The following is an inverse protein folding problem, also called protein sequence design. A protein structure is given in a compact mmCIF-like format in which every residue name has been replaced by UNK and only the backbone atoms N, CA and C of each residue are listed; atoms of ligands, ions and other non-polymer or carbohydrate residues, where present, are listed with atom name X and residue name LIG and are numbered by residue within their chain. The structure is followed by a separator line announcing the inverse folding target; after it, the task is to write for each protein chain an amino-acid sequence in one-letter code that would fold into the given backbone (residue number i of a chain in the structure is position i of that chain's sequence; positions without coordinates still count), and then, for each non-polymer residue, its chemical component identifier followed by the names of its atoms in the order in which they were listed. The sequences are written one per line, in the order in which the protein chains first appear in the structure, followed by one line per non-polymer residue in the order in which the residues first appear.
data_IF_061500387530
#
_entry.id   IF_061500387530
#
_cell.length_a   1.000
_cell.length_b   1.000
_cell.length_c   1.000
_cell.angle_alpha   90.00
_cell.angle_beta   90.00
_cell.angle_gamma   90.00
#
_symmetry.space_group_name_H-M   'P 1'
#
loop_
_entity.id
_entity.type
_entity.pdbx_description
1 polymer ?
#
# COMPACT_ATOMS: atom_id res chain seq x y z
N UNK A 1 -12.36 -3.01 31.91
CA UNK A 1 -13.50 -1.88 31.79
C UNK A 1 -12.83 -2.25 29.97
N UNK A 2 -13.93 -1.48 29.51
CA UNK A 2 -13.87 -1.60 27.86
C UNK A 2 -12.47 -0.52 27.31
N UNK A 3 -12.85 0.53 27.91
CA UNK A 3 -11.96 1.77 27.05
C UNK A 3 -11.71 2.52 28.60
N UNK A 4 -10.30 3.06 28.81
CA UNK A 4 -9.97 4.07 29.18
C UNK A 4 -9.67 5.35 28.95
N UNK A 5 -10.18 7.04 28.63
CA UNK A 5 -9.60 7.57 28.07
C UNK A 5 -9.20 8.70 29.19
N UNK A 6 -8.19 9.16 29.29
CA UNK A 6 -7.94 10.51 29.91
C UNK A 6 -7.15 11.60 28.73
N UNK A 7 -7.85 12.84 29.23
CA UNK A 7 -7.40 13.82 28.12
C UNK A 7 -6.75 15.19 29.41
N UNK A 8 -5.92 15.60 29.32
CA UNK A 8 -5.38 16.66 30.25
C UNK A 8 -4.83 18.15 29.68
N UNK A 9 -5.52 18.68 29.07
CA UNK A 9 -4.87 20.23 28.26
C UNK A 9 -4.13 20.79 29.80
N UNK A 10 -4.18 21.18 30.74
CA UNK A 10 -3.53 21.60 31.56
C UNK A 10 -2.53 20.45 32.85
N UNK A 11 -1.17 20.84 33.46
CA UNK A 11 -0.43 19.77 34.02
C UNK A 11 -0.91 20.03 35.29
N UNK A 12 -1.92 20.68 35.88
CA UNK A 12 -2.15 21.01 37.43
C UNK A 12 -3.50 19.31 36.99
N UNK A 13 -3.99 19.44 36.58
CA UNK A 13 -5.43 17.83 36.18
C UNK A 13 -4.33 16.61 36.11
N UNK A 14 -3.22 16.66 36.10
CA UNK A 14 -2.39 15.15 36.42
C UNK A 14 -1.33 15.34 37.55
N UNK A 15 -1.11 16.14 38.11
CA UNK A 15 0.02 16.73 38.84
C UNK A 15 0.49 16.00 39.88
N UNK A 16 -0.78 15.55 39.93
CA UNK A 16 -0.91 14.22 41.53
C UNK A 16 -0.21 12.91 41.01
N UNK A 17 -0.53 12.69 39.82
CA UNK A 17 -0.21 10.99 39.13
C UNK A 17 0.68 11.35 38.86
N UNK A 18 1.65 12.42 38.15
CA UNK A 18 2.73 12.35 37.83
C UNK A 18 4.02 12.56 38.74
N UNK A 19 3.41 13.26 40.24
CA UNK A 19 4.25 12.77 40.74
C UNK A 19 4.27 11.46 41.65
N UNK A 20 3.63 10.66 41.20
CA UNK A 20 3.56 8.75 41.76
C UNK A 20 5.12 8.62 41.48
N UNK A 21 4.98 7.62 41.91
CA UNK A 21 6.31 6.52 41.81
C UNK A 21 6.12 5.70 40.47
N UNK A 22 7.53 5.43 39.74
CA UNK A 22 7.56 5.05 38.32
C UNK A 22 6.53 3.62 39.03
N UNK A 23 5.72 2.84 38.06
CA UNK A 23 4.96 1.54 38.00
C UNK A 23 4.31 1.31 39.26
N UNK A 24 3.67 2.39 39.87
CA UNK A 24 2.63 2.71 41.50
C UNK A 24 1.77 2.71 40.74
N UNK A 25 0.89 3.40 39.84
CA UNK A 25 -0.43 3.51 39.10
C UNK A 25 -1.33 2.51 38.96
N UNK A 26 -1.78 1.26 39.12
CA UNK A 26 -1.99 0.39 39.22
C UNK A 26 -3.36 0.29 38.18
N UNK A 27 -3.21 0.21 37.02
CA UNK A 27 -4.97 -0.01 36.40
C UNK A 27 -4.91 -1.45 36.03
N UNK A 28 -6.65 -1.67 36.46
CA UNK A 28 -7.52 -2.89 36.64
C UNK A 28 -7.03 -3.67 35.37
N UNK A 29 -7.95 -4.63 34.96
CA UNK A 29 -7.80 -4.91 33.41
C UNK A 29 -8.41 -3.50 32.58
N UNK A 30 -7.83 -3.32 31.63
CA UNK A 30 -7.84 -2.01 30.47
C UNK A 30 -7.93 -2.67 29.31
N UNK A 31 -8.68 -2.63 28.17
CA UNK A 31 -8.86 -3.12 26.93
C UNK A 31 -8.37 -2.24 25.93
N UNK A 32 -8.72 -0.87 26.03
CA UNK A 32 -8.00 -0.06 25.40
C UNK A 32 -8.15 1.07 26.31
N UNK A 33 -6.52 1.85 26.34
CA UNK A 33 -6.30 2.85 27.00
C UNK A 33 -5.77 4.21 26.16
N UNK A 34 -6.61 5.27 26.56
CA UNK A 34 -6.41 6.67 25.44
C UNK A 34 -5.86 7.76 26.28
N UNK A 35 -4.80 7.97 26.10
CA UNK A 35 -3.87 9.02 26.64
C UNK A 35 -3.61 10.47 25.94
N UNK A 36 -4.44 11.52 26.07
CA UNK A 36 -4.02 12.72 25.37
C UNK A 36 -3.26 13.73 25.89
N UNK A 37 -2.39 14.58 25.40
CA UNK A 37 -1.56 16.07 26.09
C UNK A 37 -1.16 15.80 27.26
N UNK A 38 -1.19 15.95 28.54
CA UNK A 38 -0.31 16.17 29.74
C UNK A 38 -0.46 14.92 30.11
N UNK A 39 -1.26 13.88 29.97
CA UNK A 39 -1.97 12.60 30.50
C UNK A 39 -0.78 11.29 30.13
N UNK A 40 -0.43 11.86 29.12
CA UNK A 40 1.06 11.20 28.07
C UNK A 40 2.33 11.00 29.66
N UNK A 41 2.27 11.99 30.18
CA UNK A 41 3.23 12.10 31.37
C UNK A 41 3.20 10.79 32.32
N UNK A 42 1.79 10.26 32.76
CA UNK A 42 1.90 9.30 33.67
C UNK A 42 2.14 8.01 33.07
N UNK A 43 2.43 7.98 31.67
CA UNK A 43 2.58 6.56 31.33
C UNK A 43 3.32 5.63 31.75
N UNK A 44 5.00 6.13 32.00
CA UNK A 44 5.92 5.46 32.90
C UNK A 44 5.80 5.21 33.86
N UNK A 45 4.17 5.85 34.65
CA UNK A 45 3.65 5.59 35.86
C UNK A 45 2.63 4.75 35.91
N UNK A 46 2.29 3.94 34.92
CA UNK A 46 1.10 2.59 34.63
C UNK A 46 1.70 1.49 35.17
N UNK A 47 1.11 0.66 35.71
CA UNK A 47 1.54 -0.59 35.93
C UNK A 47 0.39 -1.51 35.59
N UNK A 48 0.59 -2.01 34.41
CA UNK A 48 -0.73 -2.51 33.72
C UNK A 48 -0.71 -3.81 34.78
N UNK A 49 -1.79 -5.02 35.23
CA UNK A 49 -2.10 -6.29 35.80
C UNK A 49 -1.54 -7.34 35.16
N UNK A 50 -0.71 -8.13 35.65
CA UNK A 50 0.41 -9.45 34.70
C UNK A 50 -0.65 -9.76 34.07
N UNK A 51 -1.73 -10.00 34.01
CA UNK A 51 -2.81 -11.01 32.98
C UNK A 51 -3.52 -10.10 31.84
N UNK A 52 -3.03 -8.56 31.60
CA UNK A 52 -3.68 -7.92 30.98
C UNK A 52 -3.06 -8.21 29.65
N UNK A 53 -3.81 -8.49 28.49
CA UNK A 53 -3.97 -8.13 27.54
C UNK A 53 -4.59 -6.91 26.78
N UNK A 54 -4.20 -5.96 26.41
CA UNK A 54 -4.46 -4.72 25.92
C UNK A 54 -4.40 -4.56 24.75
N UNK A 55 -5.82 -4.47 23.94
CA UNK A 55 -5.55 -4.57 22.81
C UNK A 55 -5.25 -3.39 22.24
N UNK A 56 -5.31 -2.00 22.41
CA UNK A 56 -5.22 -0.51 22.15
C UNK A 56 -3.97 0.45 22.88
N UNK A 57 -3.41 0.93 22.19
CA UNK A 57 -2.85 1.83 23.52
C UNK A 57 -2.65 2.81 22.22
N UNK A 58 -3.49 4.61 22.54
CA UNK A 58 -3.32 5.06 21.92
C UNK A 58 -2.90 6.64 22.05
N UNK A 59 -2.36 7.34 21.85
CA UNK A 59 -1.50 8.52 22.41
C UNK A 59 -1.42 9.73 21.68
N UNK A 60 -2.06 10.52 21.92
CA UNK A 60 -1.66 12.14 21.09
C UNK A 60 -1.33 13.17 21.85
N UNK A 61 -0.41 13.92 21.16
CA UNK A 61 0.02 15.07 21.61
C UNK A 61 -0.59 15.98 20.74
N UNK A 62 -1.40 17.34 21.03
CA UNK A 62 -1.35 18.87 19.89
C UNK A 62 -0.42 19.41 20.34
N UNK A 63 0.20 19.29 21.18
CA UNK A 63 1.69 20.42 21.41
C UNK A 63 2.88 20.22 22.25
N UNK A 64 3.62 20.09 21.69
CA UNK A 64 5.15 20.42 22.07
C UNK A 64 5.24 20.41 23.74
N UNK A 65 4.86 21.36 24.20
CA UNK A 65 4.78 21.13 25.65
C UNK A 65 4.37 20.08 26.52
N UNK A 66 3.62 19.84 26.20
CA UNK A 66 2.74 18.27 26.66
C UNK A 66 4.14 17.19 26.65
N UNK A 67 5.16 17.23 26.36
CA UNK A 67 6.39 16.79 26.21
C UNK A 67 7.16 16.62 27.13
N UNK A 68 7.41 17.61 27.94
CA UNK A 68 8.49 17.91 28.65
C UNK A 68 8.84 17.15 30.03
N UNK A 69 8.24 16.25 31.01
CA UNK A 69 8.32 15.17 31.47
C UNK A 69 8.97 13.37 30.88
N UNK A 70 8.05 13.27 29.74
CA UNK A 70 8.18 12.08 29.36
C UNK A 70 9.32 11.45 28.51
N UNK A 71 9.91 13.10 28.10
CA UNK A 71 11.09 12.93 27.29
C UNK A 71 12.35 13.06 27.78
N UNK A 72 12.54 13.79 29.28
CA UNK A 72 13.68 13.92 30.06
C UNK A 72 13.62 12.06 30.92
N UNK A 73 12.69 11.06 30.44
CA UNK A 73 13.09 9.56 30.96
C UNK A 73 14.10 8.73 29.95
N UNK A 74 15.01 7.65 30.69
CA UNK A 74 16.02 7.72 29.73
C UNK A 74 15.09 6.41 28.53
N UNK A 75 15.92 6.56 27.42
CA UNK A 75 15.44 5.40 26.42
C UNK A 75 15.09 4.24 26.97
N UNK A 76 14.23 3.75 25.78
CA UNK A 76 13.73 2.02 25.87
C UNK A 76 13.29 1.39 27.70
N UNK A 77 13.11 2.85 28.46
CA UNK A 77 12.92 2.34 29.87
C UNK A 77 10.73 2.51 30.05
N UNK A 78 10.00 2.80 29.07
CA UNK A 78 8.93 2.56 29.24
C UNK A 78 8.64 1.57 29.10
N UNK A 79 8.07 0.12 29.29
CA UNK A 79 7.74 -1.31 29.02
C UNK A 79 5.68 -1.16 29.02
N UNK A 80 5.72 -1.42 27.68
CA UNK A 80 4.38 -1.37 27.24
C UNK A 80 3.37 -2.33 27.68
N UNK A 81 4.15 -3.79 28.16
CA UNK A 81 3.64 -4.44 28.71
C UNK A 81 3.20 -5.71 27.63
N UNK A 82 2.16 -6.39 27.84
CA UNK A 82 1.63 -6.53 26.17
C UNK A 82 0.25 -6.17 25.37
N UNK A 83 0.91 -5.29 24.75
CA UNK A 83 -0.46 -4.27 24.00
C UNK A 83 -0.37 -4.83 22.75
N UNK A 84 -1.72 -4.79 21.90
CA UNK A 84 -2.01 -5.39 20.76
C UNK A 84 -1.62 -4.52 19.47
N UNK A 85 -2.37 -3.29 19.78
CA UNK A 85 -1.46 -2.11 18.76
C UNK A 85 -1.33 -1.07 19.33
N UNK A 86 -0.65 -0.42 18.88
CA UNK A 86 0.17 0.89 19.58
C UNK A 86 -0.44 1.76 18.67
N UNK A 87 -0.59 2.54 18.97
CA UNK A 87 -0.88 4.35 18.08
C UNK A 87 -0.09 6.05 18.58
N UNK A 88 0.34 6.19 17.57
CA UNK A 88 1.04 7.34 18.36
C UNK A 88 0.60 8.71 17.05
N UNK A 89 -0.05 9.40 17.66
CA UNK A 89 -0.69 10.67 17.02
C UNK A 89 0.39 12.16 17.51
N UNK A 90 0.77 12.97 16.17
CA UNK A 90 1.47 14.09 16.12
C UNK A 90 2.56 13.78 17.42
N UNK A 91 2.88 15.07 18.30
CA UNK A 91 3.90 15.40 18.95
C UNK A 91 4.35 13.35 19.80
N UNK A 92 3.29 12.72 19.77
CA UNK A 92 3.55 11.72 20.78
C UNK A 92 4.53 10.59 20.05
N UNK A 93 4.37 11.10 18.70
CA UNK A 93 5.81 9.88 18.04
C UNK A 93 7.13 10.20 18.77
N UNK A 94 7.51 11.12 19.35
CA UNK A 94 8.69 11.61 19.77
C UNK A 94 9.08 10.76 21.06
N UNK A 95 8.39 10.12 21.69
CA UNK A 95 8.13 9.07 22.98
C UNK A 95 8.71 8.02 22.62
N UNK A 96 8.96 7.51 21.12
CA UNK A 96 9.11 6.26 20.55
C UNK A 96 10.49 5.98 20.44
N UNK A 97 11.46 6.37 21.34
CA UNK A 97 12.53 6.18 21.38
C UNK A 97 12.67 5.71 23.09
N UNK A 98 11.57 6.51 23.68
CA UNK A 98 11.42 6.15 25.51
C UNK A 98 10.93 4.66 25.19
N UNK A 99 10.23 4.02 24.35
CA UNK A 99 9.28 2.63 24.79
C UNK A 99 10.42 2.00 24.52
N UNK A 100 10.28 0.78 25.33
CA UNK A 100 10.53 -0.72 25.10
C UNK A 100 9.79 -1.46 24.35
N UNK A 101 10.64 -1.24 22.86
CA UNK A 101 10.00 -2.01 21.81
C UNK A 101 10.74 -3.37 21.19
N UNK A 102 11.28 -4.32 21.96
CA UNK A 102 12.62 -5.34 21.76
C UNK A 102 12.24 -6.70 22.24
N UNK A 103 11.64 -6.64 23.02
CA UNK A 103 11.21 -8.18 23.57
C UNK A 103 9.11 -8.63 22.83
N UNK A 104 10.04 -9.97 23.10
CA UNK A 104 9.02 -10.44 21.93
C UNK A 104 7.28 -10.60 22.88
N UNK A 105 6.45 -9.75 22.13
CA UNK A 105 5.39 -9.97 22.40
C UNK A 105 4.57 -8.74 23.18
N UNK A 106 5.37 -7.47 22.53
CA UNK A 106 4.45 -6.55 23.37
C UNK A 106 3.69 -5.45 22.21
N UNK A 107 4.11 -5.73 21.21
CA UNK A 107 3.11 -5.06 20.08
C UNK A 107 2.65 -5.43 18.49
N UNK A 108 1.91 -5.81 18.23
CA UNK A 108 2.09 -6.46 16.90
C UNK A 108 1.08 -5.33 15.81
N UNK A 109 0.57 -4.07 16.08
CA UNK A 109 0.34 -3.47 14.79
C UNK A 109 1.18 -1.69 15.65
N UNK A 110 1.89 -1.27 14.79
CA UNK A 110 2.58 0.15 15.26
C UNK A 110 1.59 0.99 14.09
N UNK A 111 0.94 2.30 14.68
CA UNK A 111 0.62 3.32 13.64
C UNK A 111 0.94 4.13 14.10
N UNK A 112 1.99 5.03 13.34
CA UNK A 112 2.23 6.33 13.52
C UNK A 112 1.82 7.53 12.97
N UNK A 113 0.97 8.80 13.00
CA UNK A 113 0.41 9.54 12.21
C UNK A 113 0.89 10.84 12.55
N UNK A 114 1.79 11.70 12.05
CA UNK A 114 2.21 12.96 11.97
C UNK A 114 1.69 13.95 10.87
N UNK A 115 0.81 15.06 11.64
CA UNK A 115 0.17 15.80 10.45
C UNK A 115 1.17 16.98 9.96
N UNK A 116 1.96 17.21 11.36
CA UNK A 116 3.02 18.47 11.03
C UNK A 116 4.62 17.93 11.10
N UNK A 117 5.14 18.95 10.30
CA UNK A 117 6.77 18.34 10.51
C UNK A 117 7.16 18.49 11.66
N UNK A 118 6.48 19.06 12.84
CA UNK A 118 7.48 19.79 14.07
C UNK A 118 7.21 18.47 14.96
N UNK A 119 5.92 17.34 14.74
CA UNK A 119 5.45 16.26 15.72
C UNK A 119 6.95 15.66 15.34
N UNK A 120 7.50 15.51 14.06
CA UNK A 120 8.61 14.15 14.31
C UNK A 120 10.21 15.17 14.14
N UNK A 121 10.00 16.20 14.08
CA UNK A 121 11.43 17.18 14.14
C UNK A 121 12.23 16.14 14.84
N UNK A 122 12.33 16.28 15.96
CA UNK A 122 13.72 15.78 16.80
C UNK A 122 13.66 14.38 16.78
N UNK A 123 12.69 13.49 16.47
CA UNK A 123 13.91 11.99 15.99
C UNK A 123 14.47 12.13 14.81
N UNK A 124 13.76 12.87 13.99
CA UNK A 124 14.91 13.08 12.39
C UNK A 124 16.30 13.72 12.57
N UNK A 125 16.09 14.60 13.16
CA UNK A 125 17.46 15.23 13.81
C UNK A 125 18.11 14.55 14.35
N UNK A 126 17.50 13.68 15.44
CA UNK A 126 18.90 13.06 16.52
C UNK A 126 19.87 12.43 15.09
N UNK A 127 20.96 12.97 15.41
CA UNK A 127 21.86 11.73 14.86
C UNK A 127 22.32 10.32 15.41
N UNK A 128 21.91 10.47 16.51
CA UNK A 128 22.27 8.58 16.95
C UNK A 128 21.26 7.38 17.03
N UNK A 129 20.32 8.00 17.18
CA UNK A 129 18.98 7.22 17.59
C UNK A 129 18.44 6.15 16.19
N UNK A 130 19.07 4.87 15.69
CA UNK A 130 18.15 3.95 15.20
C UNK A 130 17.04 3.42 16.12
N UNK A 131 15.71 3.43 15.74
CA UNK A 131 14.65 3.15 16.57
C UNK A 131 14.49 1.70 16.37
N UNK A 132 15.29 0.68 16.75
CA UNK A 132 15.11 -0.65 16.92
C UNK A 132 13.33 -1.22 16.98
N UNK A 133 12.47 -1.71 15.81
CA UNK A 133 11.68 -2.09 16.23
C UNK A 133 11.43 -3.42 16.10
N UNK A 134 11.33 -4.39 16.55
CA UNK A 134 11.46 -5.69 17.11
C UNK A 134 9.56 -6.35 16.69
N UNK A 135 9.92 -6.97 15.99
CA UNK A 135 8.87 -8.24 16.34
C UNK A 135 7.26 -7.26 15.82
N UNK A 136 7.31 -6.43 15.13
CA UNK A 136 5.89 -5.95 14.67
C UNK A 136 5.20 -6.49 13.45
N UNK A 137 3.98 -7.10 13.22
CA UNK A 137 3.13 -7.45 12.06
C UNK A 137 3.49 -6.18 11.07
N UNK A 138 2.56 -5.66 11.59
CA UNK A 138 2.08 -4.14 10.82
C UNK A 138 2.74 -2.86 11.35
N UNK A 139 3.09 -2.43 10.71
CA UNK A 139 3.86 -0.88 10.46
C UNK A 139 2.79 0.39 9.64
N UNK A 140 2.03 1.07 10.28
CA UNK A 140 1.27 2.06 9.81
C UNK A 140 1.94 3.59 9.48
N UNK A 141 2.40 3.95 8.14
CA UNK A 141 3.01 5.31 8.71
C UNK A 141 2.10 6.21 7.79
N UNK A 142 1.37 7.33 8.15
CA UNK A 142 1.01 8.45 8.16
C UNK A 142 1.60 9.33 8.28
N UNK A 143 1.03 10.60 6.58
CA UNK A 143 1.25 11.98 6.87
C UNK A 143 2.90 11.99 7.24
N UNK A 144 3.54 12.69 7.87
CA UNK A 144 4.69 13.11 8.23
C UNK A 144 5.73 12.36 8.27
N UNK A 145 5.01 11.03 9.84
CA UNK A 145 5.66 10.50 10.15
C UNK A 145 6.57 9.09 9.12
N UNK A 146 5.70 9.44 7.74
CA UNK A 146 6.39 8.17 6.44
C UNK A 146 8.16 8.53 6.99
N UNK A 147 8.75 10.02 7.15
CA UNK A 147 10.10 10.29 7.21
C UNK A 147 11.04 9.53 8.39
N UNK A 148 10.13 9.13 9.35
CA UNK A 148 10.93 8.04 10.55
C UNK A 148 11.13 6.50 9.71
N UNK A 149 10.99 6.58 8.10
CA UNK A 149 11.28 5.00 7.88
C UNK A 149 12.57 4.80 7.76
N UNK A 150 13.73 5.55 7.36
CA UNK A 150 15.01 5.72 7.74
C UNK A 150 15.73 5.53 9.14
N UNK A 151 15.33 5.86 10.16
CA UNK A 151 15.42 5.59 11.38
C UNK A 151 14.49 4.31 11.72
N UNK A 152 13.64 3.71 11.45
CA UNK A 152 12.87 2.60 11.66
C UNK A 152 14.02 1.65 11.27
N UNK A 153 14.62 0.28 12.05
CA UNK A 153 15.01 -0.52 12.00
C UNK A 153 14.80 -1.96 11.67
N UNK A 154 13.99 -2.70 10.85
CA UNK A 154 12.73 -3.75 10.92
C UNK A 154 13.77 -4.87 10.78
N UNK A 155 14.00 -5.78 12.25
CA UNK A 155 15.21 -6.49 12.58
C UNK A 155 14.39 -8.51 11.82
N UNK A 156 12.98 -8.09 11.76
CA UNK A 156 12.33 -9.65 11.18
C UNK A 156 11.13 -9.53 9.79
N UNK A 157 10.91 -10.26 9.42
CA UNK A 157 9.81 -10.02 8.40
C UNK A 157 8.53 -9.16 8.77
N UNK A 158 8.15 -7.92 8.07
CA UNK A 158 6.70 -7.68 8.18
C UNK A 158 5.73 -7.73 7.35
N UNK A 159 4.51 -8.22 8.58
CA UNK A 159 3.60 -8.87 7.59
C UNK A 159 3.12 -7.68 6.78
N UNK A 160 3.14 -6.87 6.94
CA UNK A 160 1.90 -5.46 6.51
C UNK A 160 3.03 -4.21 6.45
N UNK A 161 3.54 -3.46 5.87
CA UNK A 161 4.13 -2.15 5.49
C UNK A 161 3.40 -1.26 4.76
N UNK A 162 2.58 -0.12 5.14
CA UNK A 162 1.68 0.27 5.08
C UNK A 162 2.38 2.02 5.03
N UNK A 163 1.82 2.94 4.04
CA UNK A 163 2.46 4.17 3.60
C UNK A 163 1.41 5.14 3.50
N UNK A 164 1.09 6.48 3.91
CA UNK A 164 0.20 7.52 3.23
C UNK A 164 0.46 8.89 3.53
N UNK A 165 0.71 9.50 2.17
CA UNK A 165 1.21 10.96 2.52
C UNK A 165 -0.19 11.99 1.75
N UNK A 166 -0.33 12.53 2.28
CA UNK A 166 -1.63 13.29 1.38
C UNK A 166 -0.49 14.59 0.54
N UNK A 167 0.21 15.09 1.05
CA UNK A 167 0.84 16.20 0.83
C UNK A 167 2.57 16.03 -0.05
N UNK A 168 2.94 16.50 -0.54
CA UNK A 168 4.08 16.33 -0.96
C UNK A 168 5.04 16.25 -0.18
N UNK A 169 5.25 17.59 0.91
CA UNK A 169 6.50 18.07 1.70
C UNK A 169 6.59 17.06 2.49
N UNK A 170 5.66 15.82 2.96
CA UNK A 170 5.51 14.92 3.82
C UNK A 170 6.07 13.50 3.66
N UNK A 171 6.62 13.97 2.13
CA UNK A 171 7.43 12.69 1.78
C UNK A 171 9.04 13.37 1.35
N UNK A 172 8.88 14.49 1.33
CA UNK A 172 10.14 15.66 0.36
C UNK A 172 11.78 14.79 1.27
N UNK A 173 11.45 14.71 2.23
CA UNK A 173 12.86 14.21 2.78
C UNK A 173 13.43 13.32 2.55
N UNK A 174 12.44 12.16 2.64
CA UNK A 174 12.81 10.81 1.78
C UNK A 174 12.95 10.36 0.17
N UNK A 175 12.45 11.62 -0.40
CA UNK A 175 12.07 11.95 -1.79
C UNK A 175 13.78 12.29 -2.85
N UNK A 176 14.36 13.24 -1.52
CA UNK A 176 15.80 13.40 -1.79
C UNK A 176 16.69 12.41 -1.40
N UNK A 177 16.23 10.85 -1.09
CA UNK A 177 17.35 10.45 -0.93
C UNK A 177 17.67 9.73 -2.16
N UNK A 178 19.52 9.34 -2.22
CA UNK A 178 19.51 8.38 -3.06
C UNK A 178 18.31 7.00 -3.57
N UNK A 179 18.44 6.80 -4.83
CA UNK A 179 17.73 5.78 -5.00
C UNK A 179 18.51 4.13 -4.39
N UNK A 180 17.16 3.24 -4.21
CA UNK A 180 17.79 2.15 -3.31
C UNK A 180 18.92 2.45 -1.64
N UNK A 181 18.45 3.68 -1.42
CA UNK A 181 19.29 3.60 -0.34
C UNK A 181 18.06 3.02 1.78
N UNK A 182 17.03 3.01 1.13
CA UNK A 182 16.52 2.21 2.62
C UNK A 182 16.20 0.94 2.37
N UNK A 183 16.64 0.37 3.36
CA UNK A 183 16.61 -0.91 3.73
C UNK A 183 15.54 -1.93 4.42
N UNK A 184 14.39 -2.17 3.46
CA UNK A 184 13.16 -2.57 4.27
C UNK A 184 13.38 -4.10 5.16
N UNK A 185 14.42 -4.81 4.26
CA UNK A 185 14.15 -5.81 5.08
C UNK A 185 13.43 -6.71 4.21
N UNK A 186 12.69 -7.77 4.63
CA UNK A 186 11.90 -8.88 3.92
C UNK A 186 10.21 -7.96 4.64
N UNK A 187 9.46 -7.54 3.45
CA UNK A 187 8.09 -7.16 4.20
C UNK A 187 7.12 -8.25 2.49
N UNK A 188 6.32 -8.85 3.38
CA UNK A 188 5.26 -9.31 2.78
C UNK A 188 4.21 -8.30 2.31
N UNK A 189 4.01 -7.62 2.63
CA UNK A 189 2.88 -6.89 1.93
C UNK A 189 3.13 -5.44 2.06
N UNK A 190 2.99 -4.59 0.93
CA UNK A 190 3.71 -3.18 1.10
C UNK A 190 2.20 -2.21 -0.11
N UNK A 191 2.28 -1.65 0.92
CA UNK A 191 0.85 -0.30 0.41
C UNK A 191 1.41 0.55 0.22
N UNK A 192 0.98 1.53 -1.00
CA UNK A 192 1.55 3.28 -0.96
C UNK A 192 0.67 3.53 -1.31
N UNK A 193 0.25 5.00 -0.60
CA UNK A 193 -1.24 5.75 -1.08
C UNK A 193 -0.91 7.29 -1.29
N UNK A 194 -0.81 8.17 -2.17
CA UNK A 194 -0.99 9.23 -2.45
C UNK A 194 0.74 9.91 -2.68
N UNK A 195 1.11 10.64 -2.37
CA UNK A 195 2.72 11.32 -2.49
C UNK A 195 3.84 10.05 -1.82
N UNK A 196 3.12 8.99 -0.80
CA UNK A 196 3.91 8.04 -0.41
C UNK A 196 4.38 6.86 -1.30
N UNK A 197 4.13 7.13 -2.66
CA UNK A 197 4.45 6.02 -3.77
C UNK A 197 5.61 6.81 -4.58
N UNK A 198 6.11 7.84 -4.22
CA UNK A 198 7.38 8.54 -4.63
C UNK A 198 8.53 7.80 -3.58
N UNK A 199 8.07 7.10 -2.60
CA UNK A 199 9.38 6.40 -1.98
C UNK A 199 9.70 5.46 -2.77
N UNK A 200 8.89 4.35 -3.33
CA UNK A 200 9.03 2.71 -3.62
C UNK A 200 10.40 2.99 -4.45
N UNK A 201 10.91 3.87 -5.41
CA UNK A 201 12.22 3.87 -5.57
C UNK A 201 13.30 3.71 -4.83
N UNK A 202 13.13 4.55 -3.74
CA UNK A 202 14.02 4.74 -2.48
C UNK A 202 14.31 3.42 -1.97
N UNK A 203 13.43 2.53 -1.40
CA UNK A 203 13.06 1.12 -0.94
C UNK A 203 14.03 0.06 -1.78
N UNK A 204 15.30 -0.29 -1.38
CA UNK A 204 15.73 -1.65 -1.84
C UNK A 204 14.68 -3.10 -1.17
N UNK A 205 13.68 -3.60 -2.35
CA UNK A 205 13.43 -4.45 -2.15
C UNK A 205 14.36 -5.42 -3.08
N UNK A 206 14.49 -6.52 -1.75
CA UNK A 206 15.71 -7.23 -1.75
C UNK A 206 15.31 -8.53 -3.46
N UNK A 207 15.94 -8.49 -4.39
CA UNK A 207 15.57 -9.58 -5.47
C UNK A 207 15.51 -11.14 -5.19
N UNK A 208 15.40 -11.29 -4.11
CA UNK A 208 15.06 -12.89 -3.59
C UNK A 208 13.80 -12.42 -2.31
N UNK A 209 13.69 -11.55 -2.67
CA UNK A 209 12.10 -10.97 -1.91
C UNK A 209 10.94 -11.30 -2.52
N UNK A 210 10.34 -12.61 -1.67
CA UNK A 210 8.79 -12.74 -2.67
C UNK A 210 7.42 -11.86 -1.95
N UNK A 211 7.82 -11.12 -2.54
CA UNK A 211 6.39 -10.16 -2.09
C UNK A 211 5.02 -10.95 -2.68
N UNK A 212 4.53 -10.72 -1.46
CA UNK A 212 2.43 -11.56 -1.03
C UNK A 212 2.05 -9.99 -1.86
N UNK A 213 1.82 -9.36 -1.85
CA UNK A 213 1.20 -8.14 -2.48
C UNK A 213 2.07 -6.86 -2.69
N UNK A 214 1.89 -6.02 -3.75
CA UNK A 214 2.14 -4.12 -3.45
C UNK A 214 1.25 -3.82 -4.01
N UNK A 215 0.45 -2.56 -3.56
CA UNK A 215 -0.58 -2.20 -3.99
C UNK A 215 -0.41 -0.63 -3.66
N UNK A 216 -0.73 0.12 -5.13
CA UNK A 216 -0.10 1.48 -5.21
C UNK A 216 -1.85 2.08 -5.42
N UNK A 217 -1.97 3.61 -4.43
CA UNK A 217 -3.26 3.81 -4.75
C UNK A 217 -2.63 4.98 -4.84
N UNK A 218 -3.31 6.13 -6.34
CA UNK A 218 -3.25 7.73 -6.33
C UNK A 218 -4.52 7.91 -6.93
N UNK A 219 -4.92 9.07 -6.14
CA UNK A 219 -6.21 10.22 -6.82
C UNK A 219 -5.68 11.09 -7.63
N UNK A 220 -4.19 11.49 -7.80
CA UNK A 220 -4.43 12.44 -8.34
C UNK A 220 -2.64 12.23 -9.17
N UNK A 221 -2.53 12.69 -10.71
CA UNK A 221 -1.40 12.47 -11.24
C UNK A 221 -0.41 13.26 -10.81
N UNK A 222 -0.49 14.50 -9.87
CA UNK A 222 1.05 14.74 -8.69
C UNK A 222 1.84 13.98 -8.06
N UNK A 223 0.60 12.68 -7.10
CA UNK A 223 1.22 12.02 -6.27
C UNK A 223 2.17 11.27 -6.76
N UNK A 224 2.79 11.06 -8.42
CA UNK A 224 3.20 9.69 -9.24
C UNK A 224 4.21 10.45 -9.91
N UNK A 225 3.94 11.64 -9.89
CA UNK A 225 4.92 12.58 -11.22
C UNK A 225 6.14 12.58 -10.92
N UNK A 226 6.73 11.93 -9.74
CA UNK A 226 8.50 12.05 -9.63
C UNK A 226 8.50 10.88 -9.91
N UNK A 227 7.67 9.87 -9.59
CA UNK A 227 8.52 8.48 -10.23
C UNK A 227 8.30 8.03 -11.57
N UNK A 228 7.10 8.53 -12.77
CA UNK A 228 6.69 8.67 -13.70
C UNK A 228 7.97 9.29 -14.59
N UNK A 229 8.40 10.20 -14.24
CA UNK A 229 9.48 11.29 -14.65
C UNK A 229 11.00 10.37 -14.59
N UNK A 230 11.22 9.41 -13.95
CA UNK A 230 12.38 9.35 -13.41
C UNK A 230 12.77 8.35 -15.15
N UNK A 231 14.07 8.17 -14.89
CA UNK A 231 14.66 7.52 -15.89
C UNK A 231 14.81 6.30 -15.66
N UNK A 232 15.44 6.03 -14.10
CA UNK A 232 15.46 4.43 -13.64
C UNK A 232 14.35 3.62 -13.31
N UNK A 233 14.18 1.97 -13.85
CA UNK A 233 13.25 1.16 -13.42
C UNK A 233 13.46 1.40 -11.78
N UNK A 234 12.14 0.56 -11.59
CA UNK A 234 11.98 -0.46 -10.20
C UNK A 234 11.85 -1.43 -9.98
N UNK A 235 12.96 -2.65 -9.03
CA UNK A 235 13.24 -3.84 -9.48
C UNK A 235 12.41 -4.20 -8.26
N UNK A 236 11.39 -4.92 -8.17
CA UNK A 236 9.78 -5.20 -7.22
C UNK A 236 10.69 -7.06 -6.84
N UNK A 237 11.38 -7.57 -7.79
CA UNK A 237 12.09 -9.45 -7.25
C UNK A 237 10.47 -9.63 -7.85
N UNK A 238 10.28 -10.70 -7.04
CA UNK A 238 8.86 -12.13 -7.19
C UNK A 238 7.50 -11.06 -6.63
N UNK A 239 6.55 -11.04 -7.49
CA UNK A 239 5.36 -10.29 -6.72
C UNK A 239 4.16 -11.42 -6.93
N UNK A 240 3.83 -11.80 -6.50
CA UNK A 240 2.71 -12.58 -6.45
C UNK A 240 1.17 -12.05 -6.46
N UNK A 241 1.17 -10.50 -5.61
CA UNK A 241 -0.27 -9.76 -6.63
C UNK A 241 0.16 -8.15 -6.49
N UNK A 242 -0.08 -8.03 -7.67
CA UNK A 242 -0.31 -6.29 -7.77
C UNK A 242 -1.24 -5.42 -8.19
N UNK A 243 -1.37 -4.73 -7.57
CA UNK A 243 -2.78 -3.74 -7.36
C UNK A 243 -2.35 -2.22 -7.78
N UNK A 244 -2.65 -2.03 -8.72
CA UNK A 244 -3.03 -0.38 -8.74
C UNK A 244 -3.97 -0.02 -9.15
N UNK A 245 -4.86 1.09 -8.45
CA UNK A 245 -5.59 1.92 -8.36
C UNK A 245 -5.51 3.83 -8.60
N UNK A 246 -6.50 3.92 -9.34
CA UNK A 246 -6.49 5.23 -10.13
C UNK A 246 -4.74 5.84 -10.56
N UNK A 247 -4.29 6.85 -10.53
CA UNK A 247 -2.80 7.63 -11.43
C UNK A 247 -1.49 6.64 -10.82
N UNK A 248 -1.40 5.74 -9.82
CA UNK A 248 -0.57 4.75 -9.38
C UNK A 248 -0.52 4.08 -11.30
N UNK A 249 -1.53 3.56 -11.95
CA UNK A 249 -1.15 2.96 -13.04
C UNK A 249 0.19 3.15 -13.81
N UNK A 250 0.31 4.77 -13.50
CA UNK A 250 1.33 5.12 -14.67
C UNK A 250 2.58 5.27 -14.29
N UNK A 251 2.63 4.52 -13.27
CA UNK A 251 3.60 3.79 -13.23
C UNK A 251 4.50 2.38 -13.00
N UNK A 252 3.30 1.70 -14.19
CA UNK A 252 3.13 0.30 -14.67
C UNK A 252 4.66 -0.10 -15.26
N UNK A 253 4.75 1.06 -16.36
CA UNK A 253 5.84 1.16 -17.09
C UNK A 253 7.27 0.93 -16.56
N UNK A 254 7.51 1.78 -14.96
CA UNK A 254 8.68 1.53 -14.48
C UNK A 254 8.66 0.47 -13.36
N UNK A 255 7.72 -0.75 -13.28
CA UNK A 255 7.90 -1.37 -12.42
C UNK A 255 8.75 -2.75 -13.21
N UNK A 256 9.65 -3.17 -12.99
CA UNK A 256 10.62 -4.57 -13.54
C UNK A 256 10.20 -5.55 -12.49
N UNK A 257 9.76 -6.77 -13.24
CA UNK A 257 9.74 -8.16 -12.09
C UNK A 257 10.37 -9.28 -12.60
N UNK A 258 10.96 -9.64 -11.33
CA UNK A 258 12.00 -10.86 -11.94
C UNK A 258 11.13 -11.55 -12.89
N UNK A 259 12.57 -12.36 -14.29
CA UNK A 259 11.66 -12.78 -15.49
C UNK A 259 10.93 -14.30 -15.17
N UNK A 260 10.94 -14.80 -14.15
CA UNK A 260 10.32 -15.99 -13.56
C UNK A 260 9.47 -15.60 -12.75
N UNK A 261 8.65 -14.50 -12.84
CA UNK A 261 7.43 -14.05 -11.68
C UNK A 261 6.27 -15.38 -12.35
N UNK A 262 6.05 -15.47 -11.98
CA UNK A 262 4.76 -15.75 -11.61
C UNK A 262 3.68 -15.42 -11.16
N UNK A 263 2.98 -14.29 -11.53
CA UNK A 263 1.63 -13.70 -10.80
C UNK A 263 0.57 -14.58 -10.34
N UNK A 264 -0.36 -14.52 -9.14
CA UNK A 264 -1.26 -14.92 -8.69
C UNK A 264 -2.17 -14.16 -8.91
N UNK A 265 -2.23 -12.56 -9.29
CA UNK A 265 -3.20 -11.13 -9.31
C UNK A 265 -2.56 -9.95 -9.99
N UNK A 266 -2.93 -9.53 -11.05
CA UNK A 266 -2.58 -8.52 -11.85
C UNK A 266 -4.20 -7.63 -11.82
N UNK A 267 -4.44 -6.27 -10.56
CA UNK A 267 -5.41 -5.71 -10.83
C UNK A 267 -5.23 -4.40 -11.05
N UNK A 268 -5.90 -3.93 -12.17
CA UNK A 268 -5.82 -2.34 -12.89
C UNK A 268 -7.10 -1.81 -12.31
N UNK A 269 -7.48 -0.76 -11.94
CA UNK A 269 -8.92 0.01 -12.33
C UNK A 269 -8.61 1.54 -12.20
N UNK A 270 -8.76 1.95 -13.46
CA UNK A 270 -8.83 3.57 -13.56
C UNK A 270 -9.86 4.22 -13.49
N UNK A 271 -10.60 5.45 -12.97
CA UNK A 271 -12.02 6.15 -13.25
C UNK A 271 -11.81 7.09 -13.58
N UNK A 272 -10.75 7.50 -14.19
CA UNK A 272 -10.86 8.91 -14.45
C UNK A 272 -10.61 8.80 -16.10
N UNK A 273 -11.16 9.72 -17.18
CA UNK A 273 -10.80 9.74 -18.26
C UNK A 273 -9.60 10.78 -18.94
N UNK A 274 -9.78 11.95 -18.10
CA UNK A 274 -8.73 13.56 -18.97
C UNK A 274 -7.44 13.03 -19.43
N UNK A 275 -6.84 11.88 -17.77
CA UNK A 275 -5.73 12.21 -17.73
C UNK A 275 -4.79 11.13 -18.03
N UNK A 276 -4.97 10.23 -18.63
CA UNK A 276 -4.00 8.91 -19.22
C UNK A 276 -3.77 8.59 -20.50
N UNK A 277 -3.03 10.08 -20.64
CA UNK A 277 -2.31 10.33 -22.22
C UNK A 277 -0.78 9.88 -22.05
N UNK A 278 -0.15 10.11 -21.11
CA UNK A 278 1.01 9.21 -21.25
C UNK A 278 0.88 7.76 -21.11
N UNK A 279 0.88 7.15 -20.17
CA UNK A 279 1.06 5.76 -20.46
C UNK A 279 0.39 5.37 -21.80
N UNK A 280 -0.95 5.71 -22.46
CA UNK A 280 -1.11 5.56 -23.79
C UNK A 280 -0.54 5.78 -24.86
N UNK A 281 0.22 7.19 -24.36
CA UNK A 281 1.04 7.05 -25.70
C UNK A 281 2.48 6.68 -25.98
N UNK A 282 2.68 6.10 -24.06
CA UNK A 282 4.05 5.33 -24.39
C UNK A 282 4.11 4.05 -25.73
N UNK A 283 5.15 3.72 -26.18
CA UNK A 283 5.29 3.06 -27.59
C UNK A 283 4.68 1.81 -27.36
N UNK A 284 3.95 0.89 -28.51
CA UNK A 284 3.38 -0.10 -28.21
C UNK A 284 4.22 -1.49 -27.42
N UNK A 285 4.11 -2.40 -27.06
CA UNK A 285 4.40 -3.19 -25.66
C UNK A 285 5.84 -2.97 -24.94
N UNK A 286 5.82 -1.97 -24.08
CA UNK A 286 6.96 -1.89 -23.13
C UNK A 286 6.66 -2.55 -22.00
N UNK A 287 5.42 -3.20 -21.55
CA UNK A 287 5.43 -3.32 -20.19
C UNK A 287 5.75 -5.17 -19.96
N UNK A 288 6.37 -5.69 -19.68
CA UNK A 288 6.76 -7.44 -19.74
C UNK A 288 6.15 -8.16 -18.40
N UNK A 289 5.42 -8.24 -18.16
CA UNK A 289 4.35 -9.34 -16.62
C UNK A 289 4.88 -10.95 -16.70
N UNK A 290 5.69 -11.35 -17.88
CA UNK A 290 5.97 -12.96 -17.22
C UNK A 290 4.28 -13.42 -17.21
N UNK A 291 4.21 -14.56 -16.51
CA UNK A 291 3.03 -15.20 -16.33
C UNK A 291 1.67 -14.58 -15.56
N UNK A 292 0.44 -14.41 -15.53
CA UNK A 292 -0.53 -14.25 -15.36
C UNK A 292 -1.31 -15.31 -14.54
N UNK A 293 -2.06 -15.29 -13.61
CA UNK A 293 -2.90 -16.02 -13.38
C UNK A 293 -4.03 -15.27 -13.52
N UNK A 294 -4.58 -14.74 -12.94
CA UNK A 294 -5.61 -13.65 -12.84
C UNK A 294 -5.56 -11.98 -13.20
N UNK A 295 -5.63 -12.04 -14.63
CA UNK A 295 -5.97 -10.59 -14.87
C UNK A 295 -7.39 -9.81 -14.93
N UNK A 296 -7.23 -8.57 -13.48
CA UNK A 296 -8.79 -7.72 -13.66
C UNK A 296 -8.14 -6.57 -14.38
N UNK A 297 -8.69 -6.39 -15.04
CA UNK A 297 -9.07 -4.56 -15.52
C UNK A 297 -10.63 -3.74 -15.58
N UNK A 298 -10.23 -3.07 -14.69
CA UNK A 298 -12.05 -2.37 -14.56
C UNK A 298 -11.42 -0.98 -14.97
N UNK A 299 -12.94 -0.38 -15.81
CA UNK A 299 -12.91 1.15 -16.02
C UNK A 299 -11.67 1.12 -17.12
N UNK A 300 -11.34 2.42 -17.02
CA UNK A 300 -10.14 2.81 -18.56
C UNK A 300 -8.81 2.11 -18.14
N UNK A 301 -8.89 1.33 -17.44
CA UNK A 301 -7.49 0.58 -17.26
C UNK A 301 -7.56 -0.75 -18.29
N UNK A 302 -8.76 -0.79 -18.94
CA UNK A 302 -8.74 -1.83 -20.26
C UNK A 302 -7.87 -1.36 -21.12
N UNK A 303 -7.96 -0.11 -21.53
CA UNK A 303 -6.72 0.59 -22.68
C UNK A 303 -5.47 0.41 -22.65
N UNK A 304 -4.83 -0.51 -21.14
CA UNK A 304 -3.62 -0.73 -20.81
C UNK A 304 -3.29 -2.16 -21.30
N UNK A 305 -4.31 -2.80 -21.71
CA UNK A 305 -4.01 -4.33 -22.42
C UNK A 305 -3.60 -4.38 -24.14
N UNK A 306 -3.68 -3.85 -24.71
CA UNK A 306 -2.58 -3.46 -25.57
C UNK A 306 -1.21 -3.50 -25.62
N UNK A 307 -1.00 -3.14 -24.49
CA UNK A 307 0.52 -2.40 -23.54
C UNK A 307 1.18 -3.52 -22.84
N UNK A 308 0.35 -4.56 -22.45
CA UNK A 308 0.61 -6.24 -21.71
C UNK A 308 1.22 -6.76 -22.75
N UNK A 309 2.65 -7.07 -21.99
CA UNK A 309 2.86 -8.33 -23.08
C UNK A 309 2.83 -9.61 -22.06
N UNK A 310 2.41 -10.52 -22.15
CA UNK A 310 2.08 -11.64 -21.70
C UNK A 310 3.27 -12.85 -22.22
N UNK A 311 4.09 -13.97 -21.74
CA UNK A 311 4.30 -14.80 -21.60
C UNK A 311 3.82 -15.85 -22.93
N UNK A 312 4.16 -16.32 -23.47
CA UNK A 312 3.63 -17.11 -24.60
C UNK A 312 3.26 -18.41 -24.09
N UNK A 313 3.60 -18.97 -23.13
CA UNK A 313 3.01 -19.89 -22.47
C UNK A 313 2.02 -19.48 -20.89
N UNK A 314 1.41 -18.33 -21.11
CA UNK A 314 0.98 -17.69 -20.33
C UNK A 314 -0.62 -18.55 -20.36
N UNK A 315 -1.02 -18.93 -19.21
CA UNK A 315 -1.75 -19.71 -18.66
C UNK A 315 -2.64 -19.43 -17.56
N UNK A 316 -3.93 -18.34 -18.28
CA UNK A 316 -4.62 -17.88 -17.00
C UNK A 316 -6.00 -18.25 -16.45
N UNK A 317 -5.92 -18.06 -14.96
CA UNK A 317 -7.20 -18.78 -14.50
C UNK A 317 -8.45 -17.89 -14.56
N UNK A 318 -8.25 -16.78 -14.83
CA UNK A 318 -9.49 -15.98 -14.97
C UNK A 318 -8.68 -14.71 -15.39
N UNK A 319 -9.76 -13.94 -16.18
CA UNK A 319 -9.37 -12.80 -17.28
C UNK A 319 -10.57 -11.67 -16.85
N UNK A 320 -10.60 -11.46 -16.28
CA UNK A 320 -11.78 -10.32 -16.17
C UNK A 320 -11.92 -8.88 -16.53
N UNK A 321 -12.53 -8.35 -17.58
CA UNK A 321 -12.82 -6.80 -17.77
C UNK A 321 -14.52 -6.10 -17.72
N UNK A 322 -14.05 -4.83 -17.17
CA UNK A 322 -15.41 -4.35 -16.90
C UNK A 322 -15.31 -3.17 -17.04
N UNK A 323 -16.21 -2.24 -18.10
CA UNK A 323 -16.28 -0.46 -18.02
C UNK A 323 -17.77 -0.02 -18.62
N UNK A 324 -18.24 0.45 -17.89
CA UNK A 324 -19.60 1.64 -17.48
C UNK A 324 -19.61 2.39 -18.79
N UNK A 325 -18.59 2.51 -19.43
CA UNK A 325 -18.16 3.72 -20.59
C UNK A 325 -17.85 3.28 -21.65
N UNK A 326 -18.14 3.67 -22.88
CA UNK A 326 -17.06 3.71 -24.48
C UNK A 326 -15.81 3.91 -24.29
N UNK A 327 -15.61 5.32 -23.70
CA UNK A 327 -14.41 5.66 -23.66
C UNK A 327 -13.40 5.28 -22.64
N UNK A 328 -14.14 4.28 -21.79
CA UNK A 328 -12.69 3.20 -21.30
C UNK A 328 -12.19 2.04 -22.03
N UNK A 329 -12.65 1.92 -23.28
CA UNK A 329 -12.30 0.76 -23.63
C UNK A 329 -11.78 1.64 -25.21
N UNK A 330 -11.87 2.46 -25.97
CA UNK A 330 -11.99 3.53 -27.21
C UNK A 330 -10.62 3.09 -27.70
N UNK A 331 -9.33 3.11 -26.64
CA UNK A 331 -8.35 3.32 -27.39
C UNK A 331 -7.45 1.60 -27.54
N UNK A 332 -7.95 0.79 -27.10
CA UNK A 332 -7.96 -0.94 -26.82
C UNK A 332 -8.54 -1.32 -28.10
N UNK A 333 -9.69 -0.93 -28.73
CA UNK A 333 -10.35 -0.93 -29.80
C UNK A 333 -10.13 -0.65 -30.94
N UNK A 334 -10.06 0.91 -31.02
CA UNK A 334 -9.26 1.82 -32.13
C UNK A 334 -8.04 1.73 -32.17
N UNK A 335 -6.94 1.66 -31.43
CA UNK A 335 -5.82 1.18 -31.99
C UNK A 335 -5.14 0.44 -32.77
N UNK A 336 -4.21 0.86 -33.57
CA UNK A 336 -3.33 0.53 -34.37
C UNK A 336 -3.45 -1.33 -34.34
N UNK A 337 -3.28 -1.90 -32.96
CA UNK A 337 -2.70 -2.72 -32.68
C UNK A 337 -3.80 -3.91 -33.07
N UNK A 338 -3.75 -4.71 -33.86
CA UNK A 338 -5.02 -5.61 -34.08
C UNK A 338 -5.33 -6.89 -33.51
N UNK A 339 -4.23 -7.24 -32.50
CA UNK A 339 -4.32 -8.52 -31.78
C UNK A 339 -3.49 -8.23 -30.44
N UNK A 340 -4.53 -9.00 -29.43
CA UNK A 340 -4.27 -9.08 -28.19
C UNK A 340 -3.81 -10.59 -27.39
N UNK A 341 -2.90 -10.67 -27.57
CA UNK A 341 -2.28 -12.51 -27.00
C UNK A 341 -2.56 -12.09 -25.54
N UNK A 342 -3.59 -13.65 -24.91
CA UNK A 342 -3.69 -13.78 -23.98
C UNK A 342 -2.89 -14.99 -23.41
N UNK A 343 -3.11 -15.68 -24.04
CA UNK A 343 -2.28 -17.31 -24.46
C UNK A 343 -3.27 -18.27 -24.03
N UNK A 344 -3.39 -19.14 -23.28
CA UNK A 344 -4.67 -19.69 -22.70
C UNK A 344 -5.56 -19.14 -21.46
N UNK A 345 -7.18 -19.33 -21.61
CA UNK A 345 -7.92 -18.63 -20.48
C UNK A 345 -9.10 -19.54 -20.04
N UNK A 346 -9.09 -19.91 -18.92
CA UNK A 346 -9.92 -20.78 -18.15
C UNK A 346 -11.29 -20.13 -18.23
N UNK A 347 -11.19 -18.92 -17.53
CA UNK A 347 -12.15 -18.23 -17.56
C UNK A 347 -12.62 -17.20 -18.12
N UNK A 348 -13.68 -16.35 -18.54
CA UNK A 348 -13.62 -14.83 -19.38
C UNK A 348 -14.72 -14.33 -18.75
N UNK A 349 -14.73 -13.09 -18.26
CA UNK A 349 -15.86 -12.22 -18.12
C UNK A 349 -15.41 -10.88 -18.67
N UNK A 350 -16.48 -10.51 -19.60
CA UNK A 350 -16.51 -9.07 -20.31
C UNK A 350 -18.21 -8.61 -19.69
N UNK A 351 -18.17 -7.38 -18.72
CA UNK A 351 -18.95 -6.67 -18.58
C UNK A 351 -19.05 -5.24 -19.25
N UNK A 352 -19.92 -5.39 -19.62
CA UNK A 352 -20.77 -3.87 -20.11
C UNK A 352 -20.04 -3.29 -21.64
N UNK A 353 -19.23 -2.20 -21.49
CA UNK A 353 -18.46 -1.91 -22.96
C UNK A 353 -17.52 -2.59 -23.28
N UNK A 354 -16.81 -3.33 -22.00
CA UNK A 354 -15.53 -4.29 -22.01
C UNK A 354 -15.92 -5.50 -22.98
N UNK A 355 -17.57 -5.71 -23.95
CA UNK A 355 -17.53 -6.53 -24.55
C UNK A 355 -16.93 -6.24 -25.60
N UNK A 356 -16.64 -5.04 -26.42
CA UNK A 356 -16.30 -4.73 -27.22
C UNK A 356 -15.06 -4.50 -27.93
N UNK A 357 -14.39 -4.84 -27.19
CA UNK A 357 -12.74 -6.25 -27.07
C UNK A 357 -12.68 -6.88 -27.50
N UNK A 358 -13.49 -7.69 -27.08
CA UNK A 358 -13.53 -9.38 -27.44
C UNK A 358 -13.06 -9.58 -29.05
N UNK A 359 -13.45 -8.86 -30.25
CA UNK A 359 -12.68 -9.15 -31.78
C UNK A 359 -11.19 -8.62 -31.61
N UNK A 360 -10.78 -8.33 -30.58
CA UNK A 360 -8.97 -8.06 -30.46
C UNK A 360 -8.46 -8.93 -30.05
N UNK A 361 -9.18 -9.91 -28.97
CA UNK A 361 -8.72 -11.04 -28.20
C UNK A 361 -8.08 -12.40 -28.85
N UNK A 362 -6.99 -12.47 -29.01
CA UNK A 362 -6.47 -13.69 -29.24
C UNK A 362 -5.96 -14.84 -28.37
N UNK A 363 -6.46 -16.12 -28.42
CA UNK A 363 -6.57 -17.31 -27.51
C UNK A 363 -5.57 -18.04 -28.01
N UNK A 364 -5.05 -18.91 -27.30
CA UNK A 364 -3.96 -19.97 -28.02
C UNK A 364 -4.72 -20.96 -29.02
N UNK A 365 -4.53 -21.55 -29.78
CA UNK A 365 -5.05 -22.37 -30.60
C UNK A 365 -5.70 -24.01 -29.62
N UNK A 366 -5.17 -24.17 -28.91
CA UNK A 366 -5.36 -25.50 -28.20
C UNK A 366 -6.20 -24.86 -27.01
N UNK A 367 -6.76 -23.62 -27.05
CA UNK A 367 -7.45 -23.21 -25.68
C UNK A 367 -8.97 -23.82 -25.01
N UNK A 368 -9.25 -24.50 -24.23
CA UNK A 368 -10.23 -24.93 -23.43
C UNK A 368 -10.55 -24.31 -21.91
N UNK A 369 -11.75 -23.41 -22.59
CA UNK A 369 -12.20 -22.40 -21.50
C UNK A 369 -13.93 -22.97 -20.62
N UNK A 370 -13.59 -23.19 -19.56
CA UNK A 370 -14.68 -23.54 -18.50
C UNK A 370 -15.87 -22.86 -18.81
N UNK A 371 -15.60 -21.41 -18.46
CA UNK A 371 -16.81 -20.51 -18.65
C UNK A 371 -16.14 -18.88 -19.17
N UNK A 372 -17.80 -18.68 -20.42
CA UNK A 372 -17.15 -17.80 -20.84
C UNK A 372 -18.77 -16.71 -20.49
N UNK A 373 -18.77 -15.95 -19.58
CA UNK A 373 -19.84 -14.57 -19.54
C UNK A 373 -19.52 -13.52 -20.42
N UNK A 374 -20.70 -12.96 -20.92
CA UNK A 374 -20.83 -12.17 -21.43
C UNK A 374 -21.90 -11.14 -20.77
N UNK A 375 -21.39 -9.67 -19.65
CA UNK A 375 -23.09 -9.11 -19.31
C UNK A 375 -23.27 -7.91 -19.69
N UNK A 376 -24.30 -7.54 -20.90
CA UNK A 376 -24.42 -6.37 -21.22
C UNK A 376 -25.68 -5.80 -20.32
N UNK A 377 -25.80 -4.65 -19.91
CA UNK A 377 -26.75 -3.44 -19.41
C UNK A 377 -28.01 -3.60 -20.67
N UNK A 378 -27.06 -2.82 -22.02
CA UNK A 378 -27.82 -2.58 -22.79
C UNK A 378 -27.28 -2.97 -24.39
N UNK A 379 -27.86 -2.69 -25.45
CA UNK A 379 -27.42 -3.34 -26.89
C UNK A 379 -25.83 -2.25 -27.15
N UNK A 380 -25.91 -1.37 -26.42
CA UNK A 380 -24.85 -0.12 -27.35
C UNK A 380 -23.58 -0.91 -26.39
N UNK A 381 -23.64 -1.40 -25.39
CA UNK A 381 -22.21 -2.03 -24.66
C UNK A 381 -21.58 -3.09 -25.55
N UNK A 382 -22.12 -3.64 -26.91
CA UNK A 382 -21.83 -4.88 -27.54
C UNK A 382 -22.12 -4.22 -29.08
N UNK A 383 -22.26 -2.92 -29.36
CA UNK A 383 -22.30 -2.68 -30.66
C UNK A 383 -21.15 -2.86 -31.78
N UNK A 384 -19.74 -2.31 -30.85
CA UNK A 384 -18.80 -2.45 -31.47
C UNK A 384 -18.32 -3.70 -31.94
N UNK A 385 -18.68 -4.67 -31.24
CA UNK A 385 -18.48 -6.06 -31.31
C UNK A 385 -18.90 -6.71 -32.23
N UNK A 386 -20.64 -6.23 -32.45
CA UNK A 386 -21.27 -6.26 -33.32
C UNK A 386 -20.91 -6.07 -34.54
N UNK A 387 -20.06 -4.86 -35.35
CA UNK A 387 -19.89 -3.96 -35.96
C UNK A 387 -19.17 -4.47 -36.72
N UNK A 388 -17.88 -4.85 -36.19
CA UNK A 388 -16.91 -5.13 -36.51
C UNK A 388 -16.17 -5.84 -37.64
N UNK A 389 -15.61 -5.72 -38.50
CA UNK A 389 -15.16 -5.98 -40.50
C UNK A 389 -15.26 -7.86 -40.43
N UNK A 390 -14.39 -8.39 -39.36
CA UNK A 390 -14.28 -9.37 -38.42
C UNK A 390 -14.88 -9.59 -37.29
N UNK A 391 -15.95 -10.61 -37.45
CA UNK A 391 -16.43 -10.53 -35.75
C UNK A 391 -16.38 -11.66 -35.79
N UNK A 392 -15.94 -12.51 -36.13
CA UNK A 392 -15.65 -14.13 -36.16
C UNK A 392 -13.79 -14.03 -34.65
N UNK A 393 -14.84 -14.48 -33.96
CA UNK A 393 -14.11 -15.00 -32.12
C UNK A 393 -13.68 -16.14 -32.17
N UNK A 394 -12.12 -16.36 -31.91
CA UNK A 394 -11.53 -17.56 -32.03
C UNK A 394 -11.51 -17.89 -30.49
N UNK A 395 -12.25 -18.52 -29.40
CA UNK A 395 -12.65 -18.72 -28.27
C UNK A 395 -11.97 -20.06 -27.95
N UNK A 396 -12.12 -20.76 -29.16
CA UNK A 396 -11.38 -22.57 -28.79
C UNK A 396 -12.89 -23.31 -28.05
N UNK A 397 -12.39 -24.23 -27.35
CA UNK A 397 -13.16 -24.93 -26.94
C UNK A 397 -14.07 -24.32 -25.62
N UNK A 398 -15.47 -24.11 -25.82
CA UNK A 398 -16.26 -23.81 -24.29
C UNK A 398 -17.11 -24.59 -23.74
N UNK A 399 -16.95 -24.62 -22.49
CA UNK A 399 -17.61 -25.63 -21.68
C UNK A 399 -19.30 -24.46 -21.26
N UNK A 400 -19.30 -23.64 -20.60
CA UNK A 400 -20.05 -22.62 -20.33
C UNK A 400 -20.19 -21.74 -21.14
N UNK A 401 -21.25 -21.40 -21.46
CA UNK A 401 -21.73 -19.82 -22.34
C UNK A 401 -22.86 -19.30 -21.52
#
# INVERSE_FOLDING_TARGET
METFHLNAEKKEQVSEMVWAKNNSIRFGKVKNLMLWNYSINILHKLKLHENNMMEKLSLNIDGKEYLSEILCIADNSICLEKVKKLELFNHSINILPKLKLREEGDVEVLWLDAREMEHVSEIIHENSNTICVENFKILVLCNYSVNLLRKLVLHKEAELLSMGADKKEQVSRMTCAENNSIKLGKVKRLWLWFYAINILQKLVLHGENAMEELSLYADKEEHVSEVVCMENNIQLGKVKRLRLESFAISILPKLVLHEENVMEELTLDFNETDHVSEIIRAENSSILFGRVKNLVLELFAINILPKLKLHEENEMEEFCLSADKEEYVSEAIFGENNSIWLGKVKNMELELFAINILPKLVLHEENVMEAFCLSAGEKEHASEAICAENNSICLGKVKKL
#
